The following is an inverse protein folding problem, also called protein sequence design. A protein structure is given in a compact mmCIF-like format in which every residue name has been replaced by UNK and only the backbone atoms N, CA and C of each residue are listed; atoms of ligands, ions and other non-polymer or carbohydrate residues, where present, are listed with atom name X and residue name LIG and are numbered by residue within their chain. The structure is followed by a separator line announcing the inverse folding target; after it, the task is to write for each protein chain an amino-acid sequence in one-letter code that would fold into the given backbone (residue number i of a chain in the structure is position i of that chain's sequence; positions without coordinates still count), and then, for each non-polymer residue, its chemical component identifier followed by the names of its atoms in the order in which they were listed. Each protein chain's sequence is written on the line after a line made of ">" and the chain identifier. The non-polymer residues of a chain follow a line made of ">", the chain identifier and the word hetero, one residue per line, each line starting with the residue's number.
data_IF_351548290592
#
_entry.id   IF_351548290592
#
_cell.length_a   1.000
_cell.length_b   1.000
_cell.length_c   1.000
_cell.angle_alpha   90.00
_cell.angle_beta   90.00
_cell.angle_gamma   90.00
#
_symmetry.space_group_name_H-M   'P 1'
#
loop_
_entity.id
_entity.type
_entity.pdbx_description
1 polymer ?
#
# COMPACT_ATOMS: atom_id res chain seq x y z
N UNK A 1 14.26 31.61 -5.94
CA UNK A 1 13.44 30.78 -5.09
C UNK A 1 14.11 29.43 -4.12
N UNK A 2 14.41 29.71 -3.19
CA UNK A 2 15.33 28.44 -2.70
C UNK A 2 14.18 27.77 -1.65
N UNK A 3 14.47 26.27 -2.16
CA UNK A 3 13.55 25.58 -1.79
C UNK A 3 13.98 24.52 -0.47
N UNK A 4 15.00 25.31 0.58
CA UNK A 4 14.96 24.67 1.76
C UNK A 4 15.02 25.69 3.00
N UNK A 5 13.63 26.25 2.92
CA UNK A 5 13.74 26.77 4.04
C UNK A 5 12.45 25.98 4.89
N UNK A 6 12.96 24.84 5.65
CA UNK A 6 12.13 24.05 6.51
C UNK A 6 12.55 24.52 7.72
N UNK A 7 11.31 25.73 8.28
CA UNK A 7 11.61 26.50 9.35
C UNK A 7 11.22 25.89 10.70
N UNK A 8 12.50 25.47 12.06
CA UNK A 8 11.89 24.88 12.48
C UNK A 8 11.01 25.40 13.14
N UNK A 9 9.67 24.18 13.27
CA UNK A 9 8.43 24.23 13.64
C UNK A 9 7.72 23.80 14.97
N UNK A 10 9.44 22.79 14.96
CA UNK A 10 8.94 22.17 17.11
C UNK A 10 9.45 23.39 18.21
N UNK A 11 9.80 24.72 17.51
CA UNK A 11 10.51 25.52 18.48
C UNK A 11 9.10 26.32 18.63
N UNK A 12 7.85 26.86 18.76
CA UNK A 12 6.68 27.04 18.47
C UNK A 12 6.43 26.39 19.65
N UNK A 13 6.27 26.71 20.83
CA UNK A 13 5.88 26.82 22.37
C UNK A 13 6.36 28.17 23.38
N UNK A 14 6.12 29.28 22.94
CA UNK A 14 5.85 30.39 23.88
C UNK A 14 7.19 30.40 24.04
N UNK A 15 7.98 30.82 23.72
CA UNK A 15 9.07 31.82 24.13
C UNK A 15 8.69 33.05 24.46
N UNK A 16 7.98 33.23 25.03
CA UNK A 16 7.98 34.44 25.97
C UNK A 16 9.15 35.21 26.02
N UNK A 17 9.20 36.12 25.23
CA UNK A 17 10.46 37.14 25.01
C UNK A 17 10.91 37.72 26.71
N UNK A 18 11.11 36.56 27.74
CA UNK A 18 11.63 37.12 29.03
C UNK A 18 13.01 37.13 28.94
N UNK A 19 13.17 38.74 29.46
CA UNK A 19 14.61 39.23 29.96
C UNK A 19 14.99 38.42 31.15
N UNK A 20 16.26 38.57 30.99
CA UNK A 20 16.61 37.43 31.87
C UNK A 20 16.63 38.00 33.56
N UNK A 21 15.99 39.33 33.75
CA UNK A 21 15.67 40.34 34.66
C UNK A 21 14.25 39.48 35.15
N UNK A 22 14.54 39.24 36.42
CA UNK A 22 13.33 38.53 36.99
C UNK A 22 12.73 37.25 37.37
N UNK A 23 13.58 36.27 36.46
CA UNK A 23 13.46 34.49 36.50
C UNK A 23 13.65 34.21 38.06
N UNK A 24 12.27 33.76 38.72
CA UNK A 24 12.43 33.02 40.35
C UNK A 24 13.47 31.71 40.34
N UNK A 25 13.69 31.49 41.81
CA UNK A 25 14.87 30.15 41.87
C UNK A 25 13.69 29.32 41.03
N UNK A 26 12.51 29.19 41.67
CA UNK A 26 11.69 28.26 41.25
C UNK A 26 10.96 27.88 39.82
N UNK A 27 11.06 29.23 39.10
CA UNK A 27 11.14 28.80 37.07
C UNK A 27 12.21 28.63 36.76
N UNK A 28 13.28 29.16 36.92
CA UNK A 28 14.72 28.41 36.66
C UNK A 28 14.79 27.10 36.70
N UNK A 29 14.55 26.43 38.22
CA UNK A 29 14.04 24.98 38.82
C UNK A 29 13.64 24.12 37.38
N UNK A 30 12.23 24.74 37.22
CA UNK A 30 10.97 24.20 36.55
C UNK A 30 11.79 24.25 34.99
N UNK A 31 12.41 24.96 34.69
CA UNK A 31 12.75 25.05 33.26
C UNK A 31 14.00 24.21 32.85
N UNK A 32 14.97 23.84 33.62
CA UNK A 32 15.73 23.15 34.44
C UNK A 32 15.20 21.32 34.06
N UNK A 33 14.06 20.78 35.13
CA UNK A 33 13.60 20.05 34.79
C UNK A 33 12.95 19.37 33.71
N UNK A 34 11.96 21.03 32.81
CA UNK A 34 11.55 20.62 31.56
C UNK A 34 12.84 20.12 30.55
N UNK A 35 13.82 21.11 30.51
CA UNK A 35 15.37 20.47 29.63
C UNK A 35 15.64 18.81 30.01
N UNK A 36 15.69 18.71 30.99
CA UNK A 36 16.37 17.18 31.28
C UNK A 36 15.17 16.15 30.77
N UNK A 37 13.98 16.27 31.04
CA UNK A 37 12.65 15.71 30.38
C UNK A 37 13.19 15.73 28.70
N UNK A 38 13.47 16.23 28.21
CA UNK A 38 13.15 16.67 26.75
C UNK A 38 14.67 15.83 25.73
N UNK A 39 15.90 16.33 26.85
CA UNK A 39 16.86 15.41 26.35
C UNK A 39 16.64 13.93 26.91
N UNK A 40 16.60 13.46 27.67
CA UNK A 40 16.03 11.94 28.12
C UNK A 40 15.25 11.20 26.78
N UNK A 41 13.85 11.89 26.56
CA UNK A 41 12.82 11.53 25.28
C UNK A 41 14.23 11.44 24.27
N UNK A 42 14.27 12.76 24.00
CA UNK A 42 16.00 12.91 22.58
C UNK A 42 16.66 11.44 22.93
N UNK A 43 17.46 11.43 24.29
CA UNK A 43 18.05 9.79 24.23
C UNK A 43 17.40 8.52 23.99
N UNK A 44 16.07 8.58 24.37
CA UNK A 44 14.93 7.50 23.81
C UNK A 44 14.83 6.98 22.42
N UNK A 45 14.92 8.46 21.82
CA UNK A 45 14.69 8.40 20.23
C UNK A 45 15.71 8.26 19.42
N UNK A 46 16.72 8.87 19.58
CA UNK A 46 18.17 8.08 18.99
C UNK A 46 18.46 6.66 19.52
N UNK A 47 18.33 5.85 20.75
CA UNK A 47 18.52 4.42 20.59
C UNK A 47 17.47 3.65 19.92
N UNK A 48 16.10 4.06 19.98
CA UNK A 48 15.09 3.44 19.03
C UNK A 48 15.75 3.43 17.79
N UNK A 49 16.27 4.73 17.08
CA UNK A 49 16.73 4.74 15.57
C UNK A 49 18.21 4.21 15.39
N UNK A 50 18.93 4.10 16.62
CA UNK A 50 19.82 3.10 16.82
C UNK A 50 19.59 1.95 16.46
N UNK A 51 18.70 1.16 16.93
CA UNK A 51 17.91 -0.20 17.10
C UNK A 51 17.29 -0.40 15.44
N UNK A 52 16.98 0.40 14.82
CA UNK A 52 15.94 0.12 13.01
C UNK A 52 17.35 0.56 12.25
N UNK A 53 18.74 1.39 12.30
CA UNK A 53 19.27 1.67 11.32
C UNK A 53 20.68 1.08 11.49
N UNK A 54 20.99 -0.15 12.29
CA UNK A 54 22.32 -0.87 12.28
C UNK A 54 23.25 -0.99 13.49
N UNK A 55 23.04 0.04 14.55
CA UNK A 55 23.45 -0.54 15.93
C UNK A 55 24.22 1.17 16.54
N UNK A 56 25.26 0.83 16.71
CA UNK A 56 26.02 1.80 17.88
C UNK A 56 26.32 2.58 17.00
N UNK A 57 26.25 3.98 16.99
CA UNK A 57 27.12 4.94 16.26
C UNK A 57 26.89 6.22 17.08
N UNK A 58 27.66 7.51 16.62
CA UNK A 58 27.21 9.32 16.64
C UNK A 58 25.99 9.13 16.36
N UNK A 59 25.48 10.12 16.72
CA UNK A 59 24.08 10.94 16.72
C UNK A 59 23.82 11.01 15.32
N UNK A 60 24.86 11.66 14.90
CA UNK A 60 24.94 12.51 13.57
C UNK A 60 24.90 11.25 12.35
N UNK A 61 25.64 10.08 12.70
CA UNK A 61 25.65 9.21 11.79
C UNK A 61 24.18 8.38 11.71
N UNK A 62 23.55 8.21 13.00
CA UNK A 62 22.35 7.65 13.34
C UNK A 62 21.42 8.12 12.62
N UNK A 63 21.09 9.69 12.86
CA UNK A 63 20.45 10.53 12.11
C UNK A 63 20.43 10.26 10.54
N UNK A 64 21.00 10.53 9.79
CA UNK A 64 22.05 10.03 8.70
C UNK A 64 21.24 9.27 7.98
N UNK A 65 21.71 8.00 8.76
CA UNK A 65 21.23 6.53 8.53
C UNK A 65 20.04 6.58 8.18
N UNK A 66 19.22 7.54 9.39
CA UNK A 66 17.44 7.28 9.39
C UNK A 66 17.45 8.12 8.07
N UNK A 67 17.32 8.80 7.77
CA UNK A 67 17.11 9.66 6.72
C UNK A 67 17.46 9.01 5.18
N UNK A 68 18.58 8.14 5.33
CA UNK A 68 18.54 7.51 4.58
C UNK A 68 17.82 6.16 4.01
N UNK A 69 17.45 5.36 5.23
CA UNK A 69 16.94 4.59 4.94
C UNK A 69 15.29 4.84 5.12
N UNK A 70 15.05 6.47 5.40
CA UNK A 70 13.61 6.42 5.01
C UNK A 70 13.07 6.39 3.43
N UNK A 71 14.01 7.49 3.18
CA UNK A 71 14.07 7.37 1.50
C UNK A 71 14.25 6.10 1.02
N UNK A 72 14.66 5.16 1.29
CA UNK A 72 15.15 4.06 0.29
C UNK A 72 13.87 3.35 0.92
N UNK A 73 13.52 3.31 2.09
CA UNK A 73 11.87 2.77 1.90
C UNK A 73 11.02 3.29 1.36
N UNK A 74 10.56 4.89 1.32
CA UNK A 74 9.89 5.02 0.34
C UNK A 74 9.62 4.75 -1.05
N UNK A 75 11.13 4.77 -1.63
CA UNK A 75 11.26 4.32 -3.03
C UNK A 75 10.58 2.83 -2.82
N UNK A 76 11.02 1.99 -2.33
CA UNK A 76 10.64 0.96 -2.24
C UNK A 76 9.31 0.64 -2.54
N UNK A 77 8.73 1.16 -2.01
CA UNK A 77 6.63 1.41 -1.41
C UNK A 77 6.26 1.92 -2.61
N UNK A 78 6.86 3.14 -3.38
CA UNK A 78 6.36 3.36 -5.17
C UNK A 78 6.84 1.99 -5.84
N UNK A 79 8.15 1.29 -5.70
CA UNK A 79 8.09 0.55 -6.50
C UNK A 79 7.09 -0.52 -6.40
N UNK A 80 6.53 -1.01 -5.44
CA UNK A 80 5.71 -1.94 -5.04
C UNK A 80 4.32 -1.68 -5.01
N UNK A 81 4.30 -0.15 -5.08
CA UNK A 81 2.77 0.19 -5.35
C UNK A 81 2.69 0.23 -7.08
N UNK A 82 3.35 0.54 -7.91
CA UNK A 82 3.62 0.36 -9.41
C UNK A 82 3.53 -0.75 -9.60
N UNK A 83 4.16 -2.38 -8.71
CA UNK A 83 4.29 -3.36 -9.81
C UNK A 83 2.57 -3.91 -8.68
N UNK A 84 2.28 -3.58 -8.20
CA UNK A 84 0.64 -4.24 -7.67
C UNK A 84 -0.20 -3.52 -8.60
N UNK A 85 -0.35 -2.39 -9.07
CA UNK A 85 -0.77 -1.66 -9.73
C UNK A 85 -0.81 -2.27 -11.64
N UNK A 86 0.21 -3.40 -12.08
CA UNK A 86 0.72 -3.89 -13.07
C UNK A 86 -0.41 -4.91 -12.70
N UNK A 87 -0.11 -5.90 -11.58
CA UNK A 87 -0.68 -7.13 -11.32
C UNK A 87 -2.06 -6.68 -11.64
N UNK A 88 -2.84 -6.24 -10.73
CA UNK A 88 -4.32 -5.60 -11.01
C UNK A 88 -4.93 -5.81 -12.21
N UNK A 89 -3.80 -4.99 -13.08
CA UNK A 89 -4.31 -4.79 -14.40
C UNK A 89 -4.44 -5.94 -15.33
N UNK A 90 -3.57 -6.28 -15.05
CA UNK A 90 -3.01 -8.03 -16.05
C UNK A 90 -4.11 -9.12 -15.17
N UNK A 91 -4.23 -8.92 -13.90
CA UNK A 91 -5.62 -10.28 -13.09
C UNK A 91 -7.03 -9.60 -14.47
N UNK A 92 -6.93 -8.19 -14.62
CA UNK A 92 -7.90 -7.81 -14.67
C UNK A 92 -8.59 -8.16 -16.34
N UNK A 93 -7.16 -7.94 -17.26
CA UNK A 93 -7.17 -8.93 -18.59
C UNK A 93 -7.63 -10.32 -18.47
N UNK A 94 -7.30 -10.68 -17.85
CA UNK A 94 -6.96 -12.74 -17.85
C UNK A 94 -8.64 -12.80 -17.28
N UNK A 95 -9.34 -12.21 -16.31
CA UNK A 95 -10.18 -12.20 -16.17
C UNK A 95 -11.36 -11.83 -16.85
N UNK A 96 -11.05 -11.00 -17.86
CA UNK A 96 -12.12 -10.81 -19.21
C UNK A 96 -11.84 -11.59 -19.84
N UNK A 97 -10.48 -12.06 -20.52
CA UNK A 97 -10.07 -12.97 -21.31
C UNK A 97 -10.95 -14.50 -21.00
N UNK A 98 -10.92 -14.86 -19.93
CA UNK A 98 -11.72 -15.92 -19.07
C UNK A 98 -12.89 -16.03 -20.08
N UNK A 99 -13.88 -14.77 -18.73
CA UNK A 99 -15.03 -14.63 -19.22
C UNK A 99 -15.81 -14.73 -20.85
N UNK A 100 -14.78 -14.10 -21.55
CA UNK A 100 -14.93 -14.30 -23.21
C UNK A 100 -14.74 -15.72 -23.37
N UNK A 101 -13.60 -16.47 -23.05
CA UNK A 101 -13.64 -17.88 -23.40
C UNK A 101 -14.76 -19.01 -22.77
N UNK A 102 -15.13 -18.39 -21.68
CA UNK A 102 -16.32 -19.26 -21.18
C UNK A 102 -17.77 -19.32 -21.84
N UNK A 103 -17.91 -18.15 -22.36
CA UNK A 103 -18.96 -17.64 -23.08
C UNK A 103 -18.99 -18.26 -24.33
N UNK A 104 -17.85 -18.23 -25.39
CA UNK A 104 -17.50 -19.06 -26.33
C UNK A 104 -18.12 -20.25 -26.56
N UNK A 105 -17.28 -21.42 -25.02
CA UNK A 105 -17.79 -22.43 -25.11
C UNK A 105 -19.23 -22.47 -24.44
N UNK A 106 -19.69 -21.95 -23.68
CA UNK A 106 -21.02 -22.50 -23.85
C UNK A 106 -21.82 -21.84 -24.97
N UNK A 107 -21.65 -20.92 -25.79
CA UNK A 107 -22.75 -20.78 -27.49
C UNK A 107 -22.10 -22.19 -28.26
N UNK A 108 -21.05 -22.53 -28.14
CA UNK A 108 -20.25 -24.03 -29.00
C UNK A 108 -21.19 -25.42 -28.44
N UNK A 109 -21.59 -25.18 -27.12
CA UNK A 109 -22.56 -26.44 -26.36
C UNK A 109 -23.54 -26.48 -26.46
N UNK A 110 -24.10 -24.94 -26.75
CA UNK A 110 -26.05 -24.77 -26.93
C UNK A 110 -25.95 -25.43 -28.51
N UNK A 111 -25.13 -25.10 -29.50
CA UNK A 111 -25.35 -24.91 -31.07
C UNK A 111 -24.87 -26.73 -31.26
N UNK A 112 -24.35 -26.95 -30.46
CA UNK A 112 -24.09 -28.99 -30.81
C UNK A 112 -25.17 -29.39 -30.33
N UNK A 113 -25.77 -28.77 -28.96
CA UNK A 113 -27.37 -29.70 -28.41
C UNK A 113 -28.47 -29.14 -29.63
N UNK A 114 -28.26 -28.42 -30.27
CA UNK A 114 -29.54 -28.29 -31.09
C UNK A 114 -29.39 -29.07 -32.55
N UNK A 115 -28.02 -29.17 -32.74
CA UNK A 115 -28.43 -30.22 -34.17
C UNK A 115 -28.25 -31.50 -33.55
N UNK A 116 -27.90 -31.92 -32.37
CA UNK A 116 -28.85 -33.53 -32.23
C UNK A 116 -30.32 -33.42 -31.82
N UNK A 117 -30.68 -32.51 -31.88
CA UNK A 117 -32.76 -32.42 -31.40
C UNK A 117 -32.54 -32.38 -33.36
N UNK A 118 -32.08 -31.80 -33.78
CA UNK A 118 -32.87 -31.95 -35.20
C UNK A 118 -32.34 -33.10 -35.90
N UNK A 119 -31.09 -33.39 -35.40
CA UNK A 119 -30.82 -34.75 -36.62
C UNK A 119 -31.47 -35.91 -35.99
N UNK A 120 -32.47 -35.81 -34.86
CA UNK A 120 -33.09 -37.02 -34.55
C UNK A 120 -34.13 -36.90 -34.62
N UNK A 121 -35.21 -36.49 -35.88
CA UNK A 121 -36.37 -36.59 -35.51
C UNK A 121 -36.69 -36.37 -37.29
N UNK A 122 -35.86 -37.38 -37.99
CA UNK A 122 -36.23 -36.88 -39.75
C UNK A 122 -36.39 -38.72 -40.01
N UNK A 123 -36.58 -39.74 -39.43
CA UNK A 123 -37.00 -40.91 -39.75
C UNK A 123 -37.46 -41.89 -39.22
N UNK A 124 -38.22 -41.67 -38.89
CA UNK A 124 -39.25 -42.92 -38.60
C UNK A 124 -40.45 -42.91 -39.84
N UNK A 125 -40.34 -43.18 -40.79
CA UNK A 125 -41.24 -44.17 -41.95
C UNK A 125 -42.56 -44.47 -41.26
N UNK A 126 -43.38 -43.92 -42.45
CA UNK A 126 -44.78 -44.58 -41.89
C UNK A 126 -44.49 -45.93 -42.77
N UNK A 127 -44.60 -46.86 -42.72
CA UNK A 127 -44.82 -47.84 -43.47
C UNK A 127 -46.38 -48.15 -43.38
N UNK A 128 -47.23 -47.87 -44.84
CA UNK A 128 -48.22 -48.11 -45.04
C UNK A 128 -48.68 -49.42 -44.78
N UNK A 129 -49.55 -49.85 -43.95
CA UNK A 129 -49.85 -51.34 -43.65
C UNK A 129 -51.16 -51.55 -44.71
N UNK A 130 -50.66 -52.42 -45.53
CA UNK A 130 -51.59 -53.10 -46.27
C UNK A 130 -51.99 -53.87 -45.38
N UNK A 131 -53.77 -53.91 -45.35
CA UNK A 131 -54.47 -54.88 -45.14
C UNK A 131 -55.05 -56.33 -45.43
N UNK A 132 -54.29 -57.33 -44.48
CA UNK A 132 -54.76 -58.72 -45.46
C UNK A 132 -56.10 -59.20 -44.34
N UNK A 133 -56.76 -59.44 -45.23
CA UNK A 133 -58.14 -60.23 -45.38
C UNK A 133 -59.51 -59.00 -45.16
#
# INVERSE_FOLDING_TARGET
>A
MDPYNYGNQWAQSDYGSGSQEGMTPEDRQRKKQSQAQYRDEERKLIDRLQSLTGGPDKRATILQRSADALSGLQYKVDLLVQENQKLQARLNELAVQNQQLQAYIMQQQQQQQQQQQQGGSGWNQGYPGYPYQ
#
